data_IF_335502394557
#
_entry.id   IF_335502394557
#
_cell.length_a   1.000
_cell.length_b   1.000
_cell.length_c   1.000
_cell.angle_alpha   90.00
_cell.angle_beta   90.00
_cell.angle_gamma   90.00
#
_symmetry.space_group_name_H-M   'P 1'
#
loop_
_entity.id
_entity.type
_entity.pdbx_description
1 polymer ?
#
# COMPACT_ATOMS: atom_id res chain seq x y z
N UNK A 1 -8.47 13.04 33.89
CA UNK A 1 -8.17 13.41 32.41
C UNK A 1 -8.61 11.77 32.29
N UNK A 2 -10.04 11.44 31.36
CA UNK A 2 -10.53 10.23 30.44
C UNK A 2 -9.53 10.10 29.47
N UNK A 3 -8.35 8.82 29.80
CA UNK A 3 -8.08 8.79 28.51
C UNK A 3 -8.65 7.73 27.41
N UNK A 4 -9.16 8.24 26.33
CA UNK A 4 -9.17 7.22 25.00
C UNK A 4 -8.72 5.47 25.23
N UNK A 5 -9.23 5.67 25.89
CA UNK A 5 -9.31 3.77 26.06
C UNK A 5 -9.56 3.16 24.72
N UNK A 6 -8.86 2.22 23.98
CA UNK A 6 -8.85 1.21 23.08
C UNK A 6 -10.77 0.81 22.77
N UNK A 7 -10.99 0.79 24.30
CA UNK A 7 -12.36 0.11 24.20
C UNK A 7 -13.05 0.95 23.63
N UNK A 8 -13.67 2.30 23.93
CA UNK A 8 -14.28 3.10 23.40
C UNK A 8 -14.11 3.41 21.78
N UNK A 9 -12.68 3.44 21.22
CA UNK A 9 -12.46 3.77 20.03
C UNK A 9 -13.06 2.14 19.06
N UNK A 10 -13.03 0.99 19.69
CA UNK A 10 -14.19 0.06 18.87
C UNK A 10 -15.68 0.38 19.17
N UNK A 11 -15.97 0.52 20.21
CA UNK A 11 -17.53 0.87 19.71
C UNK A 11 -17.96 1.84 19.14
N UNK A 12 -16.53 3.10 18.88
CA UNK A 12 -17.19 4.28 18.11
C UNK A 12 -17.44 4.04 16.88
N UNK A 13 -16.16 3.04 16.63
CA UNK A 13 -15.85 2.47 15.11
C UNK A 13 -16.98 1.22 14.66
N UNK A 14 -18.11 0.88 15.33
CA UNK A 14 -19.04 0.11 15.12
C UNK A 14 -20.17 0.76 14.76
N UNK A 15 -19.98 1.78 15.77
CA UNK A 15 -21.62 2.67 15.46
C UNK A 15 -21.29 3.30 14.33
N UNK A 16 -20.00 3.84 13.54
CA UNK A 16 -19.86 4.76 12.25
C UNK A 16 -19.45 4.06 11.42
N UNK A 17 -19.53 2.60 11.58
CA UNK A 17 -19.64 1.56 9.78
C UNK A 17 -21.36 0.88 10.17
N UNK A 18 -22.35 0.98 11.59
CA UNK A 18 -23.21 1.10 11.21
C UNK A 18 -24.16 1.98 10.23
N UNK A 19 -23.92 3.56 10.97
CA UNK A 19 -25.01 4.97 10.32
C UNK A 19 -24.20 4.66 8.65
N UNK A 20 -22.55 4.80 8.15
CA UNK A 20 -22.29 4.94 6.74
C UNK A 20 -22.58 3.77 6.10
N UNK A 21 -22.52 2.55 6.79
CA UNK A 21 -22.72 1.47 5.68
C UNK A 21 -21.23 0.59 5.22
N UNK A 22 -20.76 -0.21 5.49
CA UNK A 22 -19.53 -1.20 5.09
C UNK A 22 -19.45 -0.85 3.56
N UNK A 23 -20.94 -0.37 2.51
CA UNK A 23 -20.25 -0.44 1.48
C UNK A 23 -19.59 1.12 1.00
N UNK A 24 -19.66 2.21 1.35
CA UNK A 24 -18.87 3.78 1.39
C UNK A 24 -17.47 3.27 2.08
N UNK A 25 -17.60 2.69 3.29
CA UNK A 25 -16.49 2.90 4.12
C UNK A 25 -15.08 1.78 3.45
N UNK A 26 -15.77 0.41 2.75
CA UNK A 26 -14.68 -0.09 1.20
C UNK A 26 -14.50 0.40 0.23
N UNK A 27 -15.46 1.50 -0.20
CA UNK A 27 -14.87 2.06 -1.53
C UNK A 27 -14.16 3.07 -1.10
N UNK A 28 -14.09 4.22 -0.34
CA UNK A 28 -12.73 5.26 0.57
C UNK A 28 -12.22 4.48 0.96
N UNK A 29 -12.08 3.36 1.91
CA UNK A 29 -11.20 2.87 3.03
C UNK A 29 -9.98 2.07 1.50
N UNK A 30 -10.11 1.66 0.30
CA UNK A 30 -9.66 1.13 -0.98
C UNK A 30 -8.72 1.80 -1.29
N UNK A 31 -9.66 3.36 -1.85
CA UNK A 31 -8.81 4.79 -2.16
C UNK A 31 -7.80 5.07 -1.02
N UNK A 32 -7.96 5.49 0.30
CA UNK A 32 -7.26 6.09 1.11
C UNK A 32 -5.87 4.82 1.66
N UNK A 33 -6.28 3.27 1.63
CA UNK A 33 -5.80 2.34 2.41
C UNK A 33 -4.71 1.83 1.40
N UNK A 34 -5.38 1.88 0.01
CA UNK A 34 -3.79 2.03 -1.07
C UNK A 34 -2.96 3.08 -1.44
N UNK A 35 -3.19 4.63 -1.01
CA UNK A 35 -2.65 5.63 -0.79
C UNK A 35 -1.62 4.98 0.71
N UNK A 36 -2.02 4.61 1.86
CA UNK A 36 -1.33 4.82 3.08
C UNK A 36 -0.39 3.51 2.45
N UNK A 37 -0.96 2.17 2.27
CA UNK A 37 -0.24 0.81 1.80
C UNK A 37 1.44 1.65 0.73
N UNK A 38 0.97 2.35 0.07
CA UNK A 38 2.03 2.67 -0.76
C UNK A 38 3.60 3.30 -0.54
N UNK A 39 2.55 4.28 0.65
CA UNK A 39 3.84 5.20 1.52
C UNK A 39 4.18 4.22 2.56
N UNK A 40 3.41 3.55 3.15
CA UNK A 40 4.18 2.56 4.49
C UNK A 40 5.63 1.59 3.29
N UNK A 41 5.00 1.10 1.96
CA UNK A 41 5.86 0.57 1.64
C UNK A 41 7.37 1.21 1.01
N UNK A 42 6.86 2.26 0.24
CA UNK A 42 8.43 3.43 0.15
C UNK A 42 8.92 3.72 1.32
N UNK A 43 8.43 3.92 2.57
CA UNK A 43 9.47 4.04 3.76
C UNK A 43 10.27 2.56 4.40
N UNK A 44 9.25 1.40 4.20
CA UNK A 44 10.21 0.36 4.46
C UNK A 44 11.27 -0.08 3.38
N UNK A 45 11.40 1.05 2.02
CA UNK A 45 11.82 0.18 1.36
C UNK A 45 13.45 1.16 1.49
N UNK A 46 13.26 2.21 2.23
CA UNK A 46 14.30 2.94 2.48
C UNK A 46 15.04 2.34 3.60
N UNK A 47 14.13 2.45 4.59
CA UNK A 47 14.52 1.45 5.94
C UNK A 47 15.38 0.66 5.26
N UNK A 48 15.05 -0.90 4.91
CA UNK A 48 15.89 -1.77 4.37
C UNK A 48 17.17 -1.38 3.27
N UNK A 49 17.15 -0.35 2.79
CA UNK A 49 18.16 0.15 1.80
C UNK A 49 19.38 0.96 2.92
N UNK A 50 19.24 0.90 3.59
CA UNK A 50 20.45 1.21 4.76
C UNK A 50 20.67 -0.21 5.17
N UNK A 51 20.37 -0.92 4.99
CA UNK A 51 21.19 -2.74 5.53
C UNK A 51 21.81 -3.62 5.06
N UNK A 52 21.41 -3.29 3.31
CA UNK A 52 21.87 -4.58 2.47
C UNK A 52 22.39 -3.95 1.39
N UNK A 53 23.73 -4.15 0.92
CA UNK A 53 24.26 -3.95 -0.50
C UNK A 53 22.91 -4.26 -1.70
N UNK A 54 21.87 -3.81 -2.11
CA UNK A 54 21.48 -4.41 -3.30
C UNK A 54 22.46 -4.13 -4.19
N UNK A 55 22.68 -5.24 -5.08
CA UNK A 55 23.19 -5.72 -6.22
C UNK A 55 22.54 -4.86 -6.99
N UNK A 56 22.27 -4.01 -8.20
CA UNK A 56 21.36 -3.53 -9.34
C UNK A 56 21.56 -5.14 -10.59
N UNK A 57 20.41 -5.85 -10.40
CA UNK A 57 19.93 -6.85 -11.48
C UNK A 57 19.49 -6.00 -12.42
N UNK A 58 19.96 -5.46 -13.42
CA UNK A 58 19.55 -5.08 -14.58
C UNK A 58 18.73 -5.91 -15.53
N UNK A 59 17.37 -6.44 -15.30
CA UNK A 59 16.54 -7.23 -15.91
C UNK A 59 16.74 -6.45 -17.06
N UNK A 60 16.79 -7.08 -18.35
CA UNK A 60 17.37 -7.06 -19.60
C UNK A 60 15.96 -6.49 -20.49
N UNK A 61 16.25 -5.15 -20.76
CA UNK A 61 16.14 -4.86 -22.52
C UNK A 61 16.16 -5.56 -23.23
N UNK A 62 15.08 -6.76 -23.49
CA UNK A 62 15.04 -7.46 -24.37
C UNK A 62 13.79 -8.49 -25.03
N UNK A 63 13.20 -7.30 -25.34
CA UNK A 63 11.63 -8.04 -26.37
C UNK A 63 11.49 -6.72 -27.21
N UNK A 64 12.41 -6.40 -28.62
CA UNK A 64 11.81 -5.31 -29.42
C UNK A 64 12.67 -5.84 -30.86
N UNK A 65 13.58 -6.83 -30.84
CA UNK A 65 14.68 -6.71 -32.01
C UNK A 65 14.37 -8.33 -32.44
N UNK A 66 13.20 -8.68 -33.53
CA UNK A 66 13.47 -10.54 -33.81
C UNK A 66 12.27 -10.30 -34.81
N UNK A 67 11.80 -9.57 -35.49
CA UNK A 67 10.72 -9.42 -36.64
C UNK A 67 11.85 -8.79 -37.87
N UNK A 68 12.94 -8.51 -37.98
CA UNK A 68 13.18 -7.87 -39.35
C UNK A 68 14.21 -8.31 -40.07
N UNK A 69 14.80 -9.37 -39.75
CA UNK A 69 16.33 -10.12 -39.95
C UNK A 69 15.85 -11.84 -40.82
N UNK A 70 15.11 -11.65 -41.45
CA UNK A 70 14.84 -13.08 -42.29
C UNK A 70 13.88 -12.46 -43.59
N UNK A 71 14.97 -11.68 -44.17
CA UNK A 71 14.59 -10.87 -45.89
C UNK A 71 16.55 -10.75 -46.85
#
# INVERSE_FOLDING_TARGET
>A
MAGLSIWHVIIFAIVVILLFGTSKLKNIGKDVGGAVKDFKKSMRDEENALSEPKTIDHDEVKKSSETSFKS
#
